data_IF_080591849316
#
_entry.id   IF_080591849316
#
_cell.length_a   1.000
_cell.length_b   1.000
_cell.length_c   1.000
_cell.angle_alpha   90.00
_cell.angle_beta   90.00
_cell.angle_gamma   90.00
#
_symmetry.space_group_name_H-M   'P 1'
#
loop_
_entity.id
_entity.type
_entity.pdbx_description
1 polymer ?
#
# COMPACT_ATOMS: atom_id res chain seq x y z
N UNK A 1 4.87 -15.84 -5.82
CA UNK A 1 4.30 -14.62 -4.53
C UNK A 1 5.17 -13.37 -5.50
N UNK A 2 4.51 -11.94 -5.94
CA UNK A 2 5.63 -10.95 -6.59
C UNK A 2 5.50 -10.25 -6.13
N UNK A 3 6.42 -9.30 -6.06
CA UNK A 3 6.97 -7.77 -5.28
C UNK A 3 6.88 -6.87 -6.64
N UNK A 4 6.65 -6.08 -6.69
CA UNK A 4 7.45 -5.12 -8.11
C UNK A 4 8.78 -4.71 -7.60
N UNK A 5 9.77 -5.14 -8.49
CA UNK A 5 11.29 -4.77 -8.64
C UNK A 5 11.21 -3.39 -7.82
N UNK A 6 12.21 -3.07 -7.13
CA UNK A 6 12.86 -1.78 -6.21
C UNK A 6 13.39 -1.01 -7.78
N UNK A 7 13.82 -1.56 -9.08
CA UNK A 7 13.75 -0.76 -10.22
C UNK A 7 12.65 0.27 -10.28
N UNK A 8 11.73 0.00 -10.62
CA UNK A 8 10.76 0.29 -10.38
C UNK A 8 10.85 2.32 -9.38
N UNK A 9 11.41 2.10 -8.43
CA UNK A 9 11.36 3.47 -7.87
C UNK A 9 12.55 4.11 -8.04
N UNK A 10 13.69 3.17 -8.55
CA UNK A 10 15.06 4.08 -9.09
C UNK A 10 14.96 4.54 -10.03
N UNK A 11 14.23 3.95 -10.93
CA UNK A 11 14.31 4.53 -12.59
C UNK A 11 13.42 5.10 -13.06
N UNK A 12 12.44 4.99 -12.69
CA UNK A 12 10.83 5.60 -13.22
C UNK A 12 10.45 7.25 -11.64
N UNK A 13 11.54 7.96 -11.69
CA UNK A 13 11.30 9.09 -10.66
C UNK A 13 10.17 9.97 -11.25
N UNK A 14 10.31 9.70 -12.64
CA UNK A 14 9.02 10.76 -13.58
C UNK A 14 8.13 10.33 -13.51
N UNK A 15 7.41 8.72 -13.01
CA UNK A 15 6.28 8.20 -13.61
C UNK A 15 4.65 9.11 -12.72
N UNK A 16 4.45 9.32 -13.76
CA UNK A 16 2.92 9.89 -13.01
C UNK A 16 1.89 8.82 -13.07
N UNK A 17 1.83 7.66 -13.34
CA UNK A 17 0.57 6.90 -13.47
C UNK A 17 1.40 5.65 -13.48
N UNK A 18 0.99 4.70 -12.37
CA UNK A 18 1.10 3.40 -12.34
C UNK A 18 0.20 2.45 -11.90
N UNK A 19 -0.19 1.82 -12.77
CA UNK A 19 -1.50 0.91 -13.15
C UNK A 19 -0.83 -0.39 -13.02
N UNK A 20 -1.26 -1.01 -11.83
CA UNK A 20 -0.91 -2.79 -11.22
C UNK A 20 -2.52 -3.11 -11.23
N UNK A 21 -3.58 -2.91 -12.25
CA UNK A 21 -5.08 -3.65 -12.22
C UNK A 21 -4.54 -5.14 -12.95
N UNK A 22 -5.23 -5.80 -12.60
CA UNK A 22 -5.02 -7.16 -12.94
C UNK A 22 -3.54 -7.75 -12.58
N UNK A 23 -3.16 -6.99 -11.28
CA UNK A 23 -1.60 -7.86 -10.73
C UNK A 23 -1.79 -8.79 -10.00
N UNK A 24 -3.27 -9.77 -9.96
CA UNK A 24 -4.08 -10.47 -8.75
C UNK A 24 -2.82 -11.38 -7.85
N UNK A 25 -1.28 -11.73 -8.17
CA UNK A 25 -0.41 -12.37 -7.56
C UNK A 25 0.41 -11.25 -6.37
N UNK A 26 0.35 -9.93 -7.15
CA UNK A 26 0.98 -8.78 -6.52
C UNK A 26 0.88 -8.51 -4.72
N UNK A 27 1.75 -8.94 -4.00
CA UNK A 27 1.83 -8.73 -2.60
C UNK A 27 2.17 -7.58 -2.16
N UNK A 28 3.24 -6.62 -2.89
CA UNK A 28 3.71 -5.65 -1.91
C UNK A 28 4.48 -4.77 -2.90
N UNK A 29 4.17 -3.21 -2.71
CA UNK A 29 4.69 -2.26 -4.01
C UNK A 29 6.29 -2.43 -3.35
N UNK A 30 7.60 -2.05 -4.20
CA UNK A 30 8.48 -1.12 -3.63
C UNK A 30 8.49 -0.74 -2.43
N UNK A 31 9.77 -0.72 -1.24
CA UNK A 31 10.06 -0.05 -0.35
C UNK A 31 10.00 1.11 -0.58
N UNK A 32 10.61 1.71 -1.38
CA UNK A 32 11.22 2.57 -1.89
C UNK A 32 10.51 4.06 -2.88
N UNK A 33 8.73 3.26 -2.27
CA UNK A 33 7.50 3.93 -3.36
C UNK A 33 7.48 5.77 -3.46
N UNK A 34 8.41 6.40 -2.12
CA UNK A 34 8.44 7.66 -1.82
C UNK A 34 9.79 8.71 -3.10
N UNK A 35 10.33 7.35 -3.95
CA UNK A 35 11.10 7.98 -4.73
C UNK A 35 10.02 8.40 -6.21
N UNK A 36 9.03 7.94 -6.08
CA UNK A 36 8.09 8.18 -7.11
C UNK A 36 7.26 9.78 -7.03
N UNK A 37 7.85 10.84 -6.62
CA UNK A 37 7.77 11.98 -6.20
C UNK A 37 6.96 12.81 -7.26
N UNK A 38 6.76 12.23 -8.46
CA UNK A 38 5.86 12.69 -9.30
C UNK A 38 4.69 11.91 -9.82
N UNK A 39 4.16 10.81 -9.06
CA UNK A 39 3.48 9.80 -9.10
C UNK A 39 2.24 10.80 -8.81
N UNK A 40 0.85 10.45 -9.40
CA UNK A 40 -0.17 11.22 -9.59
C UNK A 40 -1.13 10.01 -9.19
N UNK A 41 -1.09 9.05 -10.15
CA UNK A 41 -2.11 7.94 -10.33
C UNK A 41 -1.48 6.54 -9.52
N UNK A 42 -1.55 5.85 -8.54
CA UNK A 42 -1.83 4.62 -8.31
C UNK A 42 -3.33 3.74 -8.73
N UNK A 43 -3.32 2.82 -9.78
CA UNK A 43 -4.42 2.76 -9.95
C UNK A 43 -4.20 1.06 -9.85
N UNK A 44 -5.29 0.24 -9.74
CA UNK A 44 -5.52 -0.98 -8.78
C UNK A 44 -7.14 -1.37 -8.94
N UNK A 45 -7.53 -2.44 -9.00
CA UNK A 45 -9.05 -2.78 -8.27
C UNK A 45 -8.69 -3.44 -6.79
N UNK A 46 -9.55 -2.69 -5.89
CA UNK A 46 -8.91 -3.46 -4.73
C UNK A 46 -9.90 -4.66 -4.67
N UNK A 47 -10.71 -5.42 -5.31
CA UNK A 47 -11.04 -6.83 -4.93
C UNK A 47 -9.77 -7.67 -5.96
N UNK A 48 -9.38 -7.27 -6.93
CA UNK A 48 -8.60 -7.92 -7.55
C UNK A 48 -6.81 -8.72 -6.91
N UNK A 49 -7.11 -7.62 -5.50
CA UNK A 49 -5.69 -7.89 -5.21
C UNK A 49 -5.80 -8.71 -3.75
N UNK A 50 -5.73 -9.77 -4.20
CA UNK A 50 -6.15 -10.43 -2.67
C UNK A 50 -4.93 -10.65 -1.70
N UNK A 51 -3.43 -11.12 -2.50
CA UNK A 51 -2.67 -11.07 -1.34
C UNK A 51 -1.97 -9.69 -1.19
N UNK A 52 -2.28 -8.84 -1.53
CA UNK A 52 -1.84 -7.39 -0.99
C UNK A 52 -2.04 -7.00 -0.02
N UNK A 53 -1.23 -7.06 1.15
CA UNK A 53 -1.41 -7.05 2.29
C UNK A 53 -1.21 -5.10 3.02
N UNK A 54 -0.46 -4.58 2.50
CA UNK A 54 -0.09 -3.46 3.38
C UNK A 54 0.47 -2.23 2.16
N UNK A 55 0.10 -1.00 2.45
CA UNK A 55 1.04 -0.03 1.88
C UNK A 55 2.38 0.19 1.81
N UNK A 56 3.18 -0.02 1.04
CA UNK A 56 4.29 0.83 1.69
C UNK A 56 5.03 1.84 2.38
N UNK A 57 5.77 1.72 3.80
CA UNK A 57 6.24 2.63 4.08
C UNK A 57 6.87 4.39 3.53
N UNK A 58 6.16 5.27 3.79
CA UNK A 58 6.63 6.22 3.34
C UNK A 58 5.49 6.59 1.89
N UNK A 59 5.20 5.68 1.71
CA UNK A 59 3.76 6.36 0.87
C UNK A 59 3.16 7.55 1.36
N UNK A 60 2.83 8.02 2.53
CA UNK A 60 2.73 10.03 2.97
C UNK A 60 3.46 10.69 2.33
N UNK A 61 4.76 10.30 1.96
CA UNK A 61 6.00 11.32 0.96
C UNK A 61 5.45 11.74 -0.60
N UNK A 62 4.29 10.91 -0.90
CA UNK A 62 3.89 11.13 -2.00
C UNK A 62 2.62 12.34 -2.51
N UNK A 63 3.30 13.27 -2.00
CA UNK A 63 2.38 14.79 -1.86
C UNK A 63 1.47 15.10 -3.11
N UNK A 64 2.31 14.43 -4.16
CA UNK A 64 1.20 14.64 -5.73
C UNK A 64 0.25 13.90 -6.13
N UNK A 65 -0.36 12.76 -5.21
CA UNK A 65 -0.74 11.32 -5.68
C UNK A 65 -2.37 12.08 -5.36
N UNK A 66 -3.11 11.78 -6.53
CA UNK A 66 -4.69 12.30 -6.43
C UNK A 66 -5.27 11.09 -6.60
N UNK A 67 -4.80 9.86 -6.86
CA UNK A 67 -5.99 8.95 -7.48
C UNK A 67 -5.20 7.36 -6.13
N UNK A 68 -5.83 7.04 -5.52
CA UNK A 68 -5.38 6.00 -4.67
C UNK A 68 -6.75 5.07 -4.57
N UNK A 69 -7.40 3.79 -5.08
CA UNK A 69 -8.56 3.42 -4.33
C UNK A 69 -8.46 2.91 -3.44
N UNK A 70 -7.55 2.41 -2.44
CA UNK A 70 -8.10 2.00 -1.76
C UNK A 70 -6.32 2.04 -0.73
N UNK A 71 -6.29 2.03 0.80
CA UNK A 71 -5.43 1.90 1.52
C UNK A 71 -5.33 0.91 2.60
N UNK A 72 -4.31 0.14 2.82
CA UNK A 72 -4.21 -0.97 3.32
C UNK A 72 -3.25 -0.67 3.80
N UNK A 73 -3.97 -0.69 6.03
CA UNK A 73 -3.10 -0.59 6.63
C UNK A 73 -2.45 -1.46 6.94
N UNK A 74 -0.78 -1.03 7.63
CA UNK A 74 -0.14 -1.86 8.13
C UNK A 74 -0.41 -2.93 9.28
N UNK A 75 0.11 -3.89 9.42
CA UNK A 75 -0.47 -5.07 10.65
C UNK A 75 0.61 -4.38 11.62
N UNK A 76 0.35 -4.71 12.74
CA UNK A 76 1.29 -5.17 13.88
C UNK A 76 1.78 -6.39 14.33
N UNK A 77 3.17 -6.62 14.22
CA UNK A 77 4.07 -7.85 14.63
C UNK A 77 3.46 -8.39 15.37
N UNK A 78 3.00 -9.05 16.11
CA UNK A 78 2.75 -10.05 17.44
C UNK A 78 4.16 -10.81 17.89
N UNK A 79 4.48 -9.81 18.68
CA UNK A 79 6.11 -10.44 19.01
C UNK A 79 7.23 -9.40 19.34
N UNK A 80 7.10 -8.48 18.37
CA UNK A 80 8.29 -7.40 18.88
C UNK A 80 7.89 -6.18 19.28
N UNK A 81 8.80 -5.66 19.73
CA UNK A 81 8.96 -4.06 20.49
C UNK A 81 8.68 -3.14 19.14
N UNK A 82 7.37 -3.01 18.49
CA UNK A 82 6.62 -2.12 17.61
C UNK A 82 7.18 -1.85 16.65
N UNK A 83 7.14 -2.76 16.03
CA UNK A 83 7.30 -3.08 14.01
C UNK A 83 6.29 -2.68 13.45
N UNK A 84 5.36 -2.14 13.24
CA UNK A 84 4.32 -2.03 11.87
C UNK A 84 5.05 -2.73 10.58
N UNK A 85 4.48 -3.43 10.25
CA UNK A 85 4.86 -3.93 8.53
C UNK A 85 4.04 -3.17 7.89
N UNK A 86 4.53 -2.26 6.62
CA UNK A 86 3.87 -1.22 5.95
C UNK A 86 3.53 -0.04 7.21
N UNK A 87 2.27 0.76 6.03
CA UNK A 87 2.37 2.00 6.20
C UNK A 87 1.05 2.32 7.15
N UNK A 88 1.31 3.20 7.76
CA UNK A 88 -0.05 3.54 9.47
C UNK A 88 -0.50 4.40 8.55
N UNK A 89 -2.20 4.86 9.19
CA UNK A 89 -2.81 5.59 9.04
C UNK A 89 -2.52 7.25 9.51
N UNK A 90 -1.38 7.15 9.86
CA UNK A 90 -0.65 8.61 10.06
C UNK A 90 -0.23 9.03 8.53
N UNK A 91 0.35 7.88 7.93
CA UNK A 91 0.91 8.65 6.23
C UNK A 91 -0.41 9.01 5.52
N UNK A 92 -1.26 8.81 5.94
CA UNK A 92 -2.64 9.53 5.10
C UNK A 92 -2.72 11.42 5.62
N UNK A 93 -1.72 11.80 6.53
CA UNK A 93 -1.73 13.13 6.73
C UNK A 93 -0.93 14.07 5.43
N UNK A 94 -0.40 12.82 4.76
CA UNK A 94 1.32 13.28 3.62
C UNK A 94 0.40 13.83 2.48
N UNK A 95 -0.98 12.55 1.96
CA UNK A 95 -1.51 12.51 1.24
C UNK A 95 -2.58 13.81 0.76
N UNK A 96 -2.41 15.05 0.77
CA UNK A 96 -2.57 16.00 0.75
C UNK A 96 -3.71 16.46 -0.98
N UNK A 97 -3.08 15.58 -1.78
CA UNK A 97 -2.95 15.68 -3.42
C UNK A 97 -4.68 14.45 -3.66
N UNK A 98 -5.11 13.72 -2.55
CA UNK A 98 -6.39 12.66 -2.79
C UNK A 98 -7.40 13.32 -3.26
N UNK A 99 -7.91 12.83 -4.34
CA UNK A 99 -9.49 13.16 -4.23
C UNK A 99 -10.34 11.77 -4.76
N UNK A 100 -11.59 12.44 -4.65
CA UNK A 100 -12.37 11.41 -5.23
C UNK A 100 -12.77 10.63 -3.81
N UNK A 101 -12.96 8.96 -4.41
CA UNK A 101 -12.94 7.97 -3.13
C UNK A 101 -12.25 7.31 -2.81
N UNK A 102 -11.86 7.36 -1.34
CA UNK A 102 -10.36 6.00 -0.52
C UNK A 102 -11.64 5.44 0.33
N UNK A 103 -11.20 3.86 -0.20
CA UNK A 103 -11.17 3.11 0.91
C UNK A 103 -10.44 2.64 1.58
N UNK A 104 -10.05 2.34 3.43
CA UNK A 104 -9.39 2.09 4.18
C UNK A 104 -9.50 0.68 4.53
N UNK A 105 -8.54 -0.30 4.43
CA UNK A 105 -8.51 -1.64 4.36
C UNK A 105 -7.74 -1.88 6.11
N UNK A 106 -7.76 -2.45 6.75
CA UNK A 106 -6.98 -3.00 8.14
C UNK A 106 -7.13 -4.97 7.80
N UNK A 107 -6.47 -5.27 8.21
CA UNK A 107 -5.81 -6.49 7.66
C UNK A 107 -6.64 -7.38 9.03
N UNK A 108 -7.45 -7.36 10.09
CA UNK A 108 -8.09 -7.51 11.30
C UNK A 108 -7.16 -9.13 11.08
N UNK A 109 -6.22 -9.81 11.69
CA UNK A 109 -5.64 -11.16 12.12
C UNK A 109 -7.04 -11.27 12.46
N UNK A 110 -8.08 -12.88 11.52
CA UNK A 110 -8.73 -13.68 12.03
C UNK A 110 -7.92 -14.24 12.97
N UNK A 111 -7.92 -14.28 14.02
CA UNK A 111 -7.45 -15.60 15.52
C UNK A 111 -8.89 -16.26 14.83
N UNK A 112 -9.17 -16.97 13.99
CA UNK A 112 -9.83 -18.46 14.22
C UNK A 112 -9.78 -18.99 15.90
N UNK A 113 -11.08 -18.22 17.01
CA UNK A 113 -10.88 -18.90 17.80
C UNK A 113 -11.93 -20.04 17.64
N UNK A 114 -11.27 -21.64 17.65
CA UNK A 114 -12.16 -22.60 17.47
C UNK A 114 -12.46 -22.79 19.10
N UNK A 115 -14.00 -22.80 19.24
CA UNK A 115 -14.24 -22.94 20.76
C UNK A 115 -14.55 -24.80 20.51
N UNK A 116 -13.13 -25.44 20.81
CA UNK A 116 -13.93 -27.00 20.48
C UNK A 116 -14.64 -27.18 22.44
N UNK A 117 -15.92 -27.33 21.97
CA UNK A 117 -17.14 -27.61 22.90
C UNK A 117 -15.69 -28.98 24.27
#
# INVERSE_FOLDING_TARGET
MEMLPESVTNLLVNLQVLNISGCHLLKELPKDIKKLVNLKHLIFDPDQLDCFSHMPKGIGELKSLQTLPTFMVGSRSSGSNDKRIGAGLDELNGLNALRGKLIIRATLSLRAKTFMS
#
